data_IF_221334446121
#
_entry.id   IF_221334446121
#
_cell.length_a   1.000
_cell.length_b   1.000
_cell.length_c   1.000
_cell.angle_alpha   90.00
_cell.angle_beta   90.00
_cell.angle_gamma   90.00
#
_symmetry.space_group_name_H-M   'P 1'
#
loop_
_entity.id
_entity.type
_entity.pdbx_description
1 polymer ?
#
# COMPACT_ATOMS: atom_id res chain seq x y z
N UNK A 1 -7.95 -2.74 -20.84
CA UNK A 1 -8.10 -1.57 -21.12
C UNK A 1 -7.33 -0.20 -21.44
N UNK A 2 -7.37 0.59 -22.56
CA UNK A 2 -6.71 1.81 -22.80
C UNK A 2 -6.95 2.80 -21.96
N UNK A 3 -5.85 3.74 -21.68
CA UNK A 3 -5.78 4.73 -20.69
C UNK A 3 -6.61 5.91 -21.25
N UNK A 4 -7.05 7.00 -20.80
CA UNK A 4 -8.07 7.49 -20.97
C UNK A 4 -6.77 8.78 -22.13
N UNK A 5 -7.63 9.36 -22.94
CA UNK A 5 -6.83 10.12 -24.04
C UNK A 5 -6.41 11.25 -23.04
N UNK A 6 -6.85 12.06 -22.48
CA UNK A 6 -6.08 12.55 -21.40
C UNK A 6 -4.87 12.44 -20.48
N UNK A 7 -5.06 11.27 -20.23
CA UNK A 7 -3.76 10.34 -19.58
C UNK A 7 -2.46 9.63 -20.75
N UNK A 8 -3.13 9.58 -21.67
CA UNK A 8 -2.26 9.08 -22.45
C UNK A 8 -0.89 9.85 -22.89
N UNK A 9 -1.03 11.26 -23.29
CA UNK A 9 0.46 12.08 -23.46
C UNK A 9 1.48 12.37 -22.17
N UNK A 10 0.89 12.30 -21.20
CA UNK A 10 1.14 12.02 -19.71
C UNK A 10 1.81 10.68 -19.38
N UNK A 11 1.54 9.46 -19.70
CA UNK A 11 2.23 8.41 -19.57
C UNK A 11 3.37 8.40 -20.69
N UNK A 12 3.16 8.74 -21.73
CA UNK A 12 4.38 8.93 -22.95
C UNK A 12 5.30 9.84 -22.36
N UNK A 13 5.41 11.16 -21.39
CA UNK A 13 6.14 11.74 -21.19
C UNK A 13 6.90 11.06 -19.71
N UNK A 14 6.21 10.23 -19.35
CA UNK A 14 6.90 9.86 -18.08
C UNK A 14 8.44 8.88 -18.21
N UNK A 15 9.43 9.51 -17.67
CA UNK A 15 10.31 8.46 -17.59
C UNK A 15 10.53 7.07 -17.01
N UNK A 16 11.11 6.02 -17.30
CA UNK A 16 11.98 4.80 -17.39
C UNK A 16 12.79 5.06 -16.40
N UNK A 17 12.22 6.07 -15.10
CA UNK A 17 13.20 5.49 -13.58
C UNK A 17 12.65 5.61 -12.48
N UNK A 18 13.61 5.16 -11.83
CA UNK A 18 12.61 5.25 -10.07
C UNK A 18 12.42 6.88 -9.56
N UNK A 19 11.37 6.65 -8.69
CA UNK A 19 10.87 8.00 -8.29
C UNK A 19 9.08 7.42 -7.82
N UNK A 20 8.53 8.55 -7.26
CA UNK A 20 7.50 9.19 -6.85
C UNK A 20 6.16 9.19 -7.68
N UNK A 21 5.30 8.99 -7.45
CA UNK A 21 4.10 9.29 -8.67
C UNK A 21 2.88 9.94 -7.72
N UNK A 22 2.34 10.40 -8.32
CA UNK A 22 1.12 11.28 -7.62
C UNK A 22 0.14 11.42 -8.58
N UNK A 23 -1.22 10.86 -7.75
CA UNK A 23 -2.20 10.60 -8.87
C UNK A 23 -3.22 11.96 -7.97
N UNK A 24 -3.81 12.63 -9.46
CA UNK A 24 -4.81 13.86 -8.82
C UNK A 24 -6.33 13.46 -9.46
N UNK A 25 -7.22 14.22 -8.73
CA UNK A 25 -8.57 14.28 -9.49
C UNK A 25 -8.45 15.24 -10.54
N UNK A 26 -10.18 15.53 -11.33
CA UNK A 26 -10.06 16.24 -12.07
C UNK A 26 -10.36 18.15 -11.29
N UNK A 27 -10.20 17.67 -9.89
CA UNK A 27 -10.55 19.13 -9.02
C UNK A 27 -8.95 19.48 -8.66
N UNK A 28 -7.96 18.65 -9.31
CA UNK A 28 -6.48 18.94 -8.23
C UNK A 28 -6.09 18.34 -6.99
N UNK A 29 -6.61 17.74 -6.27
CA UNK A 29 -7.35 16.80 -5.32
C UNK A 29 -5.66 16.07 -5.31
N UNK A 30 -5.08 15.83 -4.39
CA UNK A 30 -4.30 14.78 -4.13
C UNK A 30 -5.11 13.17 -4.11
N UNK A 31 -5.03 12.41 -4.66
CA UNK A 31 -5.44 10.82 -4.71
C UNK A 31 -4.61 9.87 -3.97
N UNK A 32 -3.54 9.56 -4.29
CA UNK A 32 -2.77 8.84 -4.14
C UNK A 32 -1.28 9.01 -4.64
N UNK A 33 -0.34 8.70 -3.76
CA UNK A 33 1.06 8.62 -3.52
C UNK A 33 1.62 7.17 -3.63
N UNK A 34 2.48 6.85 -4.49
CA UNK A 34 3.18 5.64 -4.77
C UNK A 34 4.85 5.77 -5.22
N UNK A 35 5.47 4.54 -4.68
CA UNK A 35 7.00 4.87 -5.48
C UNK A 35 6.68 3.99 -6.72
N UNK A 36 7.79 3.85 -7.21
CA UNK A 36 8.23 3.36 -8.65
C UNK A 36 9.60 2.90 -8.63
N UNK A 37 9.98 1.94 -9.14
CA UNK A 37 11.50 1.26 -9.79
C UNK A 37 11.05 1.99 -11.32
N UNK A 38 10.09 1.78 -11.93
CA UNK A 38 10.21 2.79 -13.10
C UNK A 38 8.90 2.91 -13.32
N UNK A 39 8.73 4.52 -13.27
CA UNK A 39 7.62 5.84 -13.21
C UNK A 39 6.82 4.99 -14.61
N UNK A 40 7.18 4.60 -15.82
CA UNK A 40 6.17 4.91 -16.62
C UNK A 40 5.66 3.40 -16.38
N UNK A 41 6.54 2.38 -16.59
CA UNK A 41 5.96 1.34 -16.53
C UNK A 41 4.75 1.18 -15.16
N UNK A 42 4.87 1.53 -14.36
CA UNK A 42 4.34 1.46 -12.75
C UNK A 42 2.70 2.25 -13.01
N UNK A 43 2.86 3.78 -13.23
CA UNK A 43 1.77 4.53 -14.00
C UNK A 43 1.09 3.84 -15.21
N UNK A 44 1.88 3.39 -16.26
CA UNK A 44 0.91 2.60 -17.21
C UNK A 44 -0.01 1.34 -16.80
N UNK A 45 0.84 0.52 -15.84
CA UNK A 45 0.07 -1.13 -15.27
C UNK A 45 -1.26 -0.39 -14.66
N UNK A 46 -1.70 0.71 -13.96
CA UNK A 46 -3.46 0.96 -13.71
C UNK A 46 -4.34 1.05 -14.77
N UNK A 47 -3.63 1.29 -15.78
CA UNK A 47 -4.73 1.53 -17.10
C UNK A 47 -4.70 0.28 -17.98
N UNK A 48 -3.55 -0.43 -17.72
CA UNK A 48 -3.51 -1.84 -18.75
C UNK A 48 -3.90 -3.29 -17.81
N UNK A 49 -4.21 -3.25 -17.02
CA UNK A 49 -4.58 -4.36 -15.90
C UNK A 49 -5.98 -4.13 -15.35
N UNK A 50 -6.60 -5.38 -15.54
CA UNK A 50 -7.72 -5.51 -14.46
C UNK A 50 -7.44 -5.60 -13.02
N UNK A 51 -8.02 -4.65 -12.13
CA UNK A 51 -7.81 -4.41 -10.86
C UNK A 51 -8.77 -5.21 -10.28
N UNK A 52 -8.17 -6.18 -9.64
CA UNK A 52 -9.50 -6.89 -8.61
C UNK A 52 -9.61 -6.24 -7.16
N UNK A 53 -8.77 -5.75 -6.62
CA UNK A 53 -9.69 -4.68 -5.96
C UNK A 53 -10.22 -3.21 -6.42
N UNK A 54 -11.93 -3.62 -5.78
CA UNK A 54 -12.49 -2.57 -6.08
C UNK A 54 -12.29 -1.12 -5.56
N UNK A 55 -11.20 -0.70 -4.72
CA UNK A 55 -10.58 0.30 -3.82
C UNK A 55 -9.89 0.95 -5.17
N UNK A 56 -8.80 0.14 -5.75
CA UNK A 56 -7.78 0.30 -6.96
C UNK A 56 -8.56 0.79 -8.15
N UNK A 57 -9.83 0.31 -8.59
CA UNK A 57 -10.36 0.17 -9.53
C UNK A 57 -11.33 1.79 -9.21
N UNK A 58 -11.93 2.29 -8.10
CA UNK A 58 -12.40 3.40 -8.14
C UNK A 58 -11.20 4.98 -8.32
N UNK A 59 -10.27 4.50 -7.93
CA UNK A 59 -9.13 5.41 -7.97
C UNK A 59 -8.58 5.67 -9.86
N UNK A 60 -8.67 4.24 -10.10
CA UNK A 60 -8.23 4.41 -11.47
C UNK A 60 -9.16 5.38 -12.25
N UNK A 61 -10.57 5.12 -11.95
CA UNK A 61 -11.48 6.15 -12.37
C UNK A 61 -11.30 7.42 -11.64
N UNK A 62 -10.96 8.03 -10.85
CA UNK A 62 -10.79 9.12 -10.74
C UNK A 62 -9.96 9.91 -11.19
N UNK A 63 -8.81 9.41 -11.23
CA UNK A 63 -7.52 9.68 -11.99
C UNK A 63 -7.68 10.85 -12.99
N UNK A 64 -7.15 12.13 -13.00
CA UNK A 64 -7.19 13.32 -13.90
C UNK A 64 -5.62 13.96 -14.19
N UNK A 65 -4.92 13.48 -13.54
CA UNK A 65 -3.45 14.39 -14.21
C UNK A 65 -2.48 13.51 -13.07
N UNK A 66 -1.39 13.28 -13.75
CA UNK A 66 -0.39 12.36 -12.88
C UNK A 66 0.95 13.15 -13.17
N UNK A 67 1.43 13.47 -11.60
CA UNK A 67 2.66 14.10 -11.35
C UNK A 67 3.61 13.20 -10.81
N UNK A 68 5.06 13.15 -10.92
CA UNK A 68 6.17 12.38 -10.80
C UNK A 68 7.27 12.99 -10.27
N UNK A 69 8.46 12.61 -9.30
CA UNK A 69 9.21 13.26 -8.96
C UNK A 69 10.53 12.22 -9.73
N UNK A 70 11.38 11.84 -10.00
CA UNK A 70 12.59 11.39 -10.26
C UNK A 70 13.13 11.23 -8.93
N UNK A 71 13.60 10.03 -8.74
CA UNK A 71 15.15 9.89 -8.04
C UNK A 71 16.19 9.18 -8.25
N UNK A 72 17.35 9.36 -7.37
CA UNK A 72 18.31 8.34 -7.62
C UNK A 72 18.68 7.25 -7.42
N UNK A 73 17.36 6.61 -6.62
CA UNK A 73 17.27 4.89 -6.19
C UNK A 73 16.13 4.81 -5.84
N UNK A 74 15.44 3.61 -6.08
CA UNK A 74 14.48 3.30 -5.12
C UNK A 74 14.48 3.31 -3.40
N UNK A 75 15.32 3.27 -3.09
CA UNK A 75 15.51 3.60 -1.86
C UNK A 75 14.82 5.05 -1.58
N UNK A 76 15.49 5.87 -1.99
CA UNK A 76 15.58 7.15 -1.73
C UNK A 76 13.98 7.54 -2.76
N UNK A 77 13.29 6.66 -3.52
CA UNK A 77 11.77 6.79 -3.59
C UNK A 77 10.95 6.61 -2.78
N UNK A 78 11.41 5.69 -2.09
CA UNK A 78 10.68 5.02 -0.63
C UNK A 78 10.84 6.16 0.89
N UNK A 79 11.54 6.77 0.61
CA UNK A 79 12.25 7.93 2.02
C UNK A 79 10.98 8.77 1.35
N UNK A 80 11.36 9.27 0.24
CA UNK A 80 10.43 10.37 -0.74
C UNK A 80 8.33 9.78 0.03
N UNK A 81 8.25 8.88 -0.52
CA UNK A 81 6.66 8.25 -0.67
C UNK A 81 6.62 8.41 0.61
N UNK A 82 7.34 7.89 2.23
CA UNK A 82 6.88 7.91 3.18
C UNK A 82 6.62 9.36 3.81
N UNK A 83 7.64 10.21 3.55
CA UNK A 83 7.81 11.78 3.95
C UNK A 83 6.36 12.02 2.98
N UNK A 84 5.66 12.10 1.86
CA UNK A 84 4.95 12.86 1.50
C UNK A 84 3.79 11.98 1.77
N UNK A 85 3.51 11.07 1.78
CA UNK A 85 2.32 10.30 2.69
C UNK A 85 2.23 10.77 4.36
N UNK A 86 2.97 10.89 4.81
CA UNK A 86 2.94 11.75 6.35
C UNK A 86 2.60 12.81 5.66
N UNK A 87 2.93 13.84 5.18
CA UNK A 87 2.74 15.01 5.06
C UNK A 87 1.26 15.53 4.42
N UNK A 88 0.78 14.82 3.35
CA UNK A 88 -0.65 15.01 2.62
C UNK A 88 -1.36 14.51 3.16
N UNK A 89 -1.23 12.75 3.65
CA UNK A 89 -2.09 11.91 3.93
C UNK A 89 -3.35 11.63 2.69
N UNK A 90 -3.03 11.12 1.65
CA UNK A 90 -4.09 11.51 0.57
C UNK A 90 -4.98 10.00 1.04
N UNK A 91 -6.25 10.57 0.60
CA UNK A 91 -7.03 9.45 0.90
C UNK A 91 -6.74 7.90 0.88
N UNK A 92 -6.74 7.46 -0.63
CA UNK A 92 -6.31 6.48 -1.47
C UNK A 92 -5.34 5.60 -0.43
N UNK A 93 -4.35 6.29 -0.01
CA UNK A 93 -3.54 5.42 1.08
C UNK A 93 -3.70 5.21 2.22
N UNK A 94 -4.75 5.96 2.40
CA UNK A 94 -5.57 5.73 4.26
C UNK A 94 -6.07 4.38 3.74
N UNK A 95 -6.98 4.27 2.66
CA UNK A 95 -7.90 3.08 2.49
C UNK A 95 -7.48 2.09 1.81
N UNK A 96 -6.16 2.21 1.06
CA UNK A 96 -6.10 1.19 0.50
C UNK A 96 -4.99 0.01 1.22
N UNK A 97 -4.25 1.39 2.51
CA UNK A 97 -3.51 0.59 3.76
C UNK A 97 -4.33 0.08 5.00
N UNK A 98 -5.65 0.30 5.21
CA UNK A 98 -6.52 -0.46 5.55
C UNK A 98 -7.43 -1.95 5.04
N UNK A 99 -6.95 -1.62 3.73
CA UNK A 99 -7.08 -3.21 2.92
C UNK A 99 -5.77 -4.23 3.19
N UNK A 100 -4.78 -3.69 3.75
CA UNK A 100 -3.68 -4.19 4.30
C UNK A 100 -4.04 -5.11 5.52
N UNK A 101 -3.95 -6.22 5.37
CA UNK A 101 -4.13 -7.47 6.77
C UNK A 101 -2.60 -7.61 7.29
N UNK A 102 -2.56 -7.09 8.16
CA UNK A 102 -1.51 -7.24 9.16
C UNK A 102 -1.71 -7.97 10.16
N UNK A 103 -0.27 -9.21 10.42
CA UNK A 103 -0.95 -10.04 11.05
C UNK A 103 -1.01 -9.92 12.66
N UNK A 104 -1.30 -10.19 13.31
CA UNK A 104 -1.63 -10.91 15.11
C UNK A 104 -1.18 -12.06 15.26
N UNK A 105 -0.45 -11.89 16.49
CA UNK A 105 -0.59 -12.89 17.68
C UNK A 105 -1.61 -13.07 18.17
N UNK A 106 -2.49 -14.25 17.95
CA UNK A 106 -3.35 -14.77 19.07
C UNK A 106 -3.48 -15.58 20.19
N UNK A 107 -3.82 -15.37 21.24
CA UNK A 107 -3.16 -16.28 22.48
C UNK A 107 -4.84 -16.75 22.31
N UNK A 108 -5.21 -18.24 22.23
CA UNK A 108 -6.50 -18.94 21.96
C UNK A 108 -7.10 -19.29 23.01
N UNK A 109 -8.35 -19.07 23.18
CA UNK A 109 -9.06 -19.57 24.40
C UNK A 109 -9.75 -20.65 24.39
N UNK A 110 -8.67 -21.43 24.85
CA UNK A 110 -9.27 -22.97 24.67
C UNK A 110 -8.80 -24.03 25.83
N UNK A 111 -8.95 -25.34 26.12
CA UNK A 111 -8.34 -25.41 27.09
C UNK A 111 -6.83 -25.71 27.33
N UNK A 112 -6.66 -25.70 26.36
CA UNK A 112 -4.66 -25.84 26.09
C UNK A 112 -4.53 -24.79 25.14
N UNK A 113 -4.66 -23.44 25.69
CA UNK A 113 -4.10 -22.15 25.12
C UNK A 113 -3.04 -22.19 24.23
N UNK A 114 -3.27 -21.99 22.81
CA UNK A 114 -2.15 -21.98 21.79
C UNK A 114 -1.83 -19.97 21.22
N UNK A 115 -0.89 -19.79 21.38
CA UNK A 115 -0.42 -19.21 20.71
C UNK A 115 0.43 -19.22 18.91
N UNK A 116 -0.31 -18.26 18.06
CA UNK A 116 0.33 -18.77 16.94
C UNK A 116 -0.31 -17.40 16.44
N UNK A 117 0.58 -17.01 15.14
CA UNK A 117 0.02 -15.96 13.54
C UNK A 117 -1.64 -15.70 13.19
N UNK A 118 -2.09 -14.86 13.10
CA UNK A 118 -2.93 -15.17 12.17
C UNK A 118 -3.30 -13.36 11.90
N UNK A 119 -4.07 -13.51 11.10
CA UNK A 119 -4.90 -11.99 10.13
C UNK A 119 -6.34 -11.48 10.17
N UNK A 120 -6.50 -12.82 10.77
CA UNK A 120 -8.22 -12.87 10.95
C UNK A 120 -7.98 -12.54 13.07
N UNK A 121 -8.81 -11.32 13.04
CA UNK A 121 -9.52 -11.47 14.68
C UNK A 121 -10.61 -11.64 14.42
N UNK A 122 -10.70 -12.43 15.57
CA UNK A 122 -12.64 -12.76 15.81
C UNK A 122 -13.14 -12.86 17.34
N UNK A 123 -14.58 -12.27 17.37
CA UNK A 123 -14.90 -12.21 18.82
C UNK A 123 -15.29 -13.86 19.20
N UNK A 124 -13.90 -14.02 19.92
CA UNK A 124 -14.23 -15.16 20.43
C UNK A 124 -13.44 -15.33 21.68
N UNK A 125 -13.71 -14.35 22.30
CA UNK A 125 -13.27 -14.46 23.61
C UNK A 125 -11.12 -14.69 23.80
N UNK A 126 -10.46 -14.70 22.50
CA UNK A 126 -9.34 -14.77 22.77
C UNK A 126 -8.62 -13.44 22.52
N UNK A 127 -7.40 -13.68 23.05
CA UNK A 127 -6.44 -12.38 23.10
C UNK A 127 -5.62 -12.26 21.73
N UNK A 128 -5.59 -10.87 21.31
CA UNK A 128 -5.07 -10.36 20.21
C UNK A 128 -4.25 -9.63 20.51
N UNK A 129 -2.91 -9.34 19.97
CA UNK A 129 -1.39 -8.67 19.97
C UNK A 129 -1.25 -8.59 18.69
N UNK A 130 -0.62 -6.77 18.59
CA UNK A 130 -0.14 -6.73 17.44
C UNK A 130 -1.49 -5.23 16.67
N UNK A 131 -1.36 -4.77 15.63
CA UNK A 131 -0.66 -5.50 14.83
C UNK A 131 0.76 -5.30 14.36
N UNK A 132 1.26 -6.35 13.84
CA UNK A 132 2.43 -6.14 13.43
C UNK A 132 3.15 -5.70 12.32
N UNK A 133 3.74 -4.41 12.41
CA UNK A 133 4.05 -4.35 10.60
C UNK A 133 5.19 -4.51 10.29
N UNK A 134 6.01 -5.56 11.01
CA UNK A 134 7.34 -6.75 10.89
C UNK A 134 7.04 -7.71 11.55
N UNK A 135 6.94 -8.66 10.23
CA UNK A 135 7.07 -10.33 10.52
C UNK A 135 8.13 -10.89 11.16
N UNK A 136 9.12 -10.00 10.89
CA UNK A 136 10.28 -10.68 11.51
C UNK A 136 9.83 -10.22 13.21
N UNK A 137 9.93 -9.17 13.28
CA UNK A 137 9.61 -9.21 14.64
C UNK A 137 8.91 -9.68 15.82
N UNK A 138 7.75 -9.94 14.85
CA UNK A 138 6.38 -11.06 15.36
C UNK A 138 6.74 -12.32 15.80
N UNK A 139 7.69 -13.03 14.75
CA UNK A 139 8.33 -14.27 14.81
C UNK A 139 9.38 -14.28 16.49
N UNK A 140 10.26 -13.73 16.49
CA UNK A 140 10.71 -12.86 17.37
C UNK A 140 10.24 -12.82 18.55
N UNK A 141 9.20 -12.49 18.72
CA UNK A 141 7.93 -12.18 19.87
C UNK A 141 7.43 -13.62 19.81
N UNK A 142 6.90 -14.44 18.96
CA UNK A 142 6.30 -15.57 19.24
C UNK A 142 7.25 -16.75 19.34
N UNK A 143 8.75 -17.01 18.95
CA UNK A 143 9.80 -17.64 19.62
C UNK A 143 9.96 -17.75 21.26
N UNK A 144 9.93 -16.19 21.71
CA UNK A 144 9.88 -15.74 23.33
C UNK A 144 8.83 -16.52 23.92
N UNK A 145 7.74 -16.52 23.53
CA UNK A 145 6.55 -17.15 24.10
C UNK A 145 6.80 -18.41 24.09
N UNK A 146 6.88 -19.48 23.21
CA UNK A 146 7.02 -20.62 23.14
C UNK A 146 7.99 -21.59 24.12
N UNK A 147 9.49 -20.64 24.63
CA UNK A 147 10.51 -20.94 25.07
C UNK A 147 10.11 -21.11 27.01
N UNK A 148 8.85 -20.12 27.12
CA UNK A 148 8.25 -19.68 28.28
C UNK A 148 7.13 -21.37 28.55
#
# INVERSE_FOLDING_TARGET
>A
MAAPKHIQPILKRMPQEPGVYQHFDAQGKLLYIGKAKNLKKRASSYFTKNQANGKTRLLVRKIHDIQWIVTASESDALLLENSMIKEHKPIYNIQLKDDKTYPFLVLKKERFPRVFPTRQVRKDGSEYFGPYSHVKGMHAVLDLCKKL
#
